data_IF_656672634727
#
_entry.id   IF_656672634727
#
_cell.length_a   1.000
_cell.length_b   1.000
_cell.length_c   1.000
_cell.angle_alpha   90.00
_cell.angle_beta   90.00
_cell.angle_gamma   90.00
#
_symmetry.space_group_name_H-M   'P 1'
#
loop_
_entity.id
_entity.type
_entity.pdbx_description
1 polymer ?
#
# COMPACT_ATOMS: atom_id res chain seq x y z
N UNK A 1 -51.38 1.22 45.92
CA UNK A 1 -50.28 1.62 44.87
C UNK A 1 -49.47 2.75 45.27
N UNK A 2 -48.42 1.50 46.29
CA UNK A 2 -47.31 2.55 47.13
C UNK A 2 -46.05 1.46 47.21
N UNK A 3 -45.84 0.26 46.49
CA UNK A 3 -44.50 -0.66 46.04
C UNK A 3 -44.46 -0.91 44.83
N UNK A 4 -45.06 -0.54 43.52
CA UNK A 4 -44.68 -0.65 41.94
C UNK A 4 -43.40 0.54 41.98
N UNK A 5 -43.29 1.65 42.17
CA UNK A 5 -41.95 2.29 41.83
C UNK A 5 -40.60 2.12 42.25
N UNK A 6 -40.30 0.91 43.23
CA UNK A 6 -39.15 0.78 43.81
C UNK A 6 -38.52 -0.02 42.96
N UNK A 7 -39.19 -1.04 41.91
CA UNK A 7 -37.84 -1.78 41.23
C UNK A 7 -37.96 -1.01 39.91
N UNK A 8 -38.32 0.11 39.79
CA UNK A 8 -37.82 0.60 38.34
C UNK A 8 -36.66 1.31 39.00
N UNK A 9 -35.57 0.92 39.80
CA UNK A 9 -34.36 2.09 40.05
C UNK A 9 -33.34 0.88 39.87
N UNK A 10 -33.55 -0.08 39.70
CA UNK A 10 -32.72 -1.51 39.77
C UNK A 10 -32.09 -1.79 38.94
N UNK A 11 -32.09 -1.06 37.53
CA UNK A 11 -31.70 -1.79 36.32
C UNK A 11 -30.61 -0.49 35.71
N UNK A 12 -30.59 0.39 36.19
CA UNK A 12 -29.10 1.33 36.06
C UNK A 12 -27.45 1.60 36.71
N UNK A 13 -27.36 0.32 37.14
CA UNK A 13 -26.45 0.14 38.13
C UNK A 13 -24.99 -0.64 37.67
N UNK A 14 -25.04 -1.45 36.97
CA UNK A 14 -24.17 -2.00 36.02
C UNK A 14 -23.52 -1.23 34.90
N UNK A 15 -22.59 -0.54 35.47
CA UNK A 15 -21.51 0.10 34.36
C UNK A 15 -20.72 -0.82 33.97
N UNK A 16 -20.96 -0.78 32.39
CA UNK A 16 -19.84 -1.16 31.33
C UNK A 16 -18.58 -0.87 31.56
N UNK A 17 -17.94 -0.66 32.43
CA UNK A 17 -16.37 -0.98 33.14
C UNK A 17 -15.45 -2.38 32.18
N UNK A 18 -15.39 -1.89 30.55
CA UNK A 18 -14.45 -2.52 30.18
C UNK A 18 -13.69 -1.07 29.10
N UNK A 19 -13.17 -0.70 29.08
CA UNK A 19 -12.82 -0.03 27.93
C UNK A 19 -11.02 -0.48 28.29
N UNK A 20 -10.27 -0.97 29.32
CA UNK A 20 -8.56 -0.65 28.91
C UNK A 20 -7.95 -1.67 28.65
N UNK A 21 -8.91 -2.61 28.73
CA UNK A 21 -8.47 -4.53 28.23
C UNK A 21 -8.54 -4.28 27.01
N UNK A 22 -9.66 -3.62 26.32
CA UNK A 22 -8.97 -3.76 24.47
C UNK A 22 -8.30 -2.77 24.01
N UNK A 23 -8.24 -1.05 24.82
CA UNK A 23 -7.29 -0.70 24.61
C UNK A 23 -5.77 -0.99 24.28
N UNK A 24 -5.30 -1.69 26.09
CA UNK A 24 -4.24 -2.03 26.04
C UNK A 24 -3.60 -3.03 25.00
N UNK A 25 -4.86 -4.42 24.77
CA UNK A 25 -4.62 -5.03 23.71
C UNK A 25 -4.01 -4.54 22.28
N UNK A 26 -4.78 -3.25 21.97
CA UNK A 26 -5.11 -2.56 20.58
C UNK A 26 -3.44 -2.02 20.39
N UNK A 27 -2.92 -1.40 21.84
CA UNK A 27 -1.43 -0.83 21.59
C UNK A 27 -0.77 -1.87 21.41
N UNK A 28 -0.78 -3.03 22.17
CA UNK A 28 0.10 -4.04 22.07
C UNK A 28 0.28 -4.76 20.87
N UNK A 29 -0.76 -4.55 20.17
CA UNK A 29 -0.72 -5.40 18.45
C UNK A 29 -0.65 -4.37 17.89
N UNK A 30 -0.69 -2.97 17.62
CA UNK A 30 -0.09 -1.97 16.53
C UNK A 30 1.07 -1.97 16.95
N UNK A 31 1.72 -2.18 18.42
CA UNK A 31 2.95 -2.29 18.88
C UNK A 31 3.89 -3.25 17.85
N UNK A 32 3.26 -4.36 18.37
CA UNK A 32 3.82 -5.93 17.53
C UNK A 32 3.89 -5.60 16.07
N UNK A 33 2.82 -4.53 15.65
CA UNK A 33 2.60 -5.41 13.81
C UNK A 33 3.99 -3.81 13.66
N UNK A 34 4.19 -2.95 14.02
CA UNK A 34 5.67 -1.77 14.24
C UNK A 34 6.47 -2.29 14.43
N UNK A 35 6.24 -3.35 14.92
CA UNK A 35 7.93 -3.71 15.47
C UNK A 35 7.87 -4.91 14.37
N UNK A 36 7.15 -5.55 13.96
CA UNK A 36 7.22 -6.86 13.07
C UNK A 36 7.60 -6.08 11.55
N UNK A 37 6.86 -5.04 11.36
CA UNK A 37 7.07 -4.42 9.98
C UNK A 37 8.14 -4.18 9.40
N UNK A 38 8.63 -4.33 8.44
CA UNK A 38 9.97 -3.55 7.75
C UNK A 38 9.85 -2.30 7.49
N UNK A 39 10.75 -1.43 7.89
CA UNK A 39 10.78 -0.30 7.95
C UNK A 39 12.14 0.52 6.52
N UNK A 40 11.81 -0.14 5.35
CA UNK A 40 12.75 -0.58 4.26
C UNK A 40 12.14 0.80 2.91
N UNK A 41 11.58 1.86 3.21
CA UNK A 41 10.95 1.98 1.54
C UNK A 41 11.49 2.48 0.75
N UNK A 42 13.04 2.87 1.12
CA UNK A 42 14.31 3.06 0.20
C UNK A 42 14.48 1.76 -1.18
N UNK A 43 14.42 0.46 -0.26
CA UNK A 43 14.52 -0.93 -0.82
C UNK A 43 13.51 -1.45 -1.41
N UNK A 44 12.00 -1.07 -0.65
CA UNK A 44 10.72 -1.61 -1.21
C UNK A 44 10.36 -0.89 -2.30
N UNK A 45 10.55 0.64 -2.62
CA UNK A 45 10.75 0.81 -3.89
C UNK A 45 11.25 0.84 -4.95
N UNK A 46 12.88 0.59 -4.44
CA UNK A 46 13.69 0.07 -5.91
C UNK A 46 13.35 -1.27 -6.33
N UNK A 47 13.08 -2.60 -5.26
CA UNK A 47 12.22 -3.75 -5.73
C UNK A 47 11.14 -3.44 -6.70
N UNK A 48 10.36 -2.72 -6.42
CA UNK A 48 9.26 -2.15 -7.01
C UNK A 48 9.48 -1.91 -8.64
N UNK A 49 10.87 -1.11 -8.97
CA UNK A 49 11.02 -0.66 -10.23
C UNK A 49 11.43 -1.89 -10.55
N UNK A 50 12.47 -2.71 -9.88
CA UNK A 50 12.57 -4.10 -10.28
C UNK A 50 11.95 -4.68 -10.70
N UNK A 51 10.54 -5.51 -10.18
CA UNK A 51 9.79 -5.96 -10.79
C UNK A 51 8.69 -5.83 -11.65
N UNK A 52 8.43 -3.91 -12.01
CA UNK A 52 8.01 -3.35 -13.28
C UNK A 52 8.66 -3.55 -14.64
N UNK A 53 10.08 -3.72 -14.29
CA UNK A 53 10.90 -3.70 -15.18
C UNK A 53 11.32 -5.19 -15.71
N UNK A 54 10.91 -5.99 -15.00
CA UNK A 54 10.86 -7.32 -15.44
C UNK A 54 9.56 -7.85 -16.12
N UNK A 55 8.53 -7.39 -15.89
CA UNK A 55 6.83 -6.79 -16.49
C UNK A 55 7.41 -6.53 -17.85
N UNK A 56 8.31 -5.39 -17.88
CA UNK A 56 8.37 -4.57 -19.42
C UNK A 56 9.14 -5.41 -20.04
N UNK A 57 10.35 -6.44 -19.45
CA UNK A 57 11.36 -6.93 -20.29
C UNK A 57 10.62 -8.10 -20.50
N UNK A 58 9.67 -9.00 -19.89
CA UNK A 58 8.58 -9.60 -20.37
C UNK A 58 8.01 -9.60 -21.34
N UNK A 59 7.20 -8.56 -21.65
CA UNK A 59 6.47 -7.53 -22.53
C UNK A 59 7.46 -7.41 -24.52
N UNK A 60 8.56 -6.53 -23.86
CA UNK A 60 9.73 -6.34 -24.89
C UNK A 60 10.13 -8.04 -25.73
N UNK A 61 10.42 -8.67 -24.70
CA UNK A 61 10.88 -10.02 -24.89
C UNK A 61 9.86 -11.17 -25.86
N UNK A 62 8.49 -10.55 -26.14
CA UNK A 62 7.04 -11.54 -26.27
C UNK A 62 7.25 -10.86 -27.78
N UNK A 63 7.61 -9.85 -27.71
CA UNK A 63 7.25 -8.87 -29.47
C UNK A 63 8.60 -9.05 -30.01
N UNK A 64 9.80 -9.18 -29.54
CA UNK A 64 11.07 -9.98 -30.50
C UNK A 64 11.75 -8.22 -30.26
N UNK A 65 11.82 -7.89 -28.82
CA UNK A 65 12.73 -6.45 -28.81
C UNK A 65 13.05 -6.40 -27.71
N UNK A 66 14.13 -5.78 -27.69
CA UNK A 66 14.95 -5.35 -26.09
C UNK A 66 14.37 -4.68 -25.49
N UNK A 67 14.37 -4.59 -24.22
CA UNK A 67 14.59 -3.57 -22.77
C UNK A 67 15.80 -3.21 -21.99
N UNK A 68 15.82 -2.04 -21.92
CA UNK A 68 17.05 -1.29 -20.88
C UNK A 68 15.94 -1.11 -19.79
N UNK A 69 16.83 -1.98 -18.48
CA UNK A 69 16.90 -2.11 -17.11
C UNK A 69 16.81 -0.66 -16.97
N UNK A 70 16.39 -0.11 -16.00
CA UNK A 70 16.28 1.14 -14.82
C UNK A 70 18.22 0.54 -14.55
N UNK A 71 19.01 1.68 -14.49
CA UNK A 71 20.00 1.58 -13.27
C UNK A 71 19.79 1.66 -11.92
N UNK A 72 20.99 0.67 -11.41
CA UNK A 72 20.63 0.86 -10.07
C UNK A 72 20.80 2.28 -9.26
N UNK A 73 21.55 3.03 -9.89
CA UNK A 73 21.70 4.30 -9.80
C UNK A 73 20.63 5.49 -9.84
N UNK A 74 20.26 5.06 -10.98
CA UNK A 74 18.48 5.49 -11.61
C UNK A 74 17.47 4.94 -10.69
N UNK A 75 17.44 3.84 -10.08
CA UNK A 75 16.24 3.54 -8.93
C UNK A 75 16.83 4.32 -7.85
N UNK A 76 17.99 4.25 -7.40
CA UNK A 76 18.36 4.64 -6.18
C UNK A 76 17.67 6.22 -5.82
N UNK A 77 18.16 6.93 -7.12
CA UNK A 77 17.52 8.55 -7.28
C UNK A 77 16.37 8.20 -7.43
N UNK A 78 15.36 8.20 -8.10
CA UNK A 78 14.08 7.75 -8.19
C UNK A 78 13.36 8.11 -7.45
N UNK A 79 13.64 6.49 -6.40
CA UNK A 79 13.47 6.25 -4.72
C UNK A 79 13.45 7.50 -4.03
N UNK A 80 14.90 7.78 -3.88
CA UNK A 80 15.14 9.27 -2.86
C UNK A 80 13.88 10.50 -3.64
N UNK A 81 13.99 10.32 -4.76
CA UNK A 81 12.63 11.72 -5.01
C UNK A 81 11.64 11.52 -4.65
N UNK A 82 11.14 10.46 -5.05
CA UNK A 82 10.11 9.86 -4.87
C UNK A 82 9.43 10.28 -3.09
N UNK A 83 10.28 9.46 -2.05
CA UNK A 83 10.21 9.60 -0.49
C UNK A 83 9.89 10.99 -0.34
N UNK A 84 10.95 11.58 -0.89
CA UNK A 84 10.99 13.34 -0.53
C UNK A 84 10.02 14.06 -1.11
N UNK A 85 8.41 13.61 -2.46
CA UNK A 85 7.29 14.28 -2.54
C UNK A 85 6.69 14.49 -1.67
N UNK A 86 5.45 15.19 -2.18
CA UNK A 86 4.58 15.93 -1.53
C UNK A 86 3.91 14.23 -0.96
N UNK A 87 3.46 13.56 -1.84
CA UNK A 87 2.41 12.31 -1.72
C UNK A 87 3.33 11.25 -0.65
N UNK A 88 4.48 11.56 -0.49
CA UNK A 88 5.02 10.35 0.34
C UNK A 88 6.08 10.44 1.51
N UNK A 89 6.00 12.25 1.59
CA UNK A 89 7.35 12.50 2.90
C UNK A 89 6.11 13.08 4.32
N UNK A 90 5.15 12.62 3.82
CA UNK A 90 4.50 13.01 5.48
C UNK A 90 3.87 11.83 5.96
N UNK A 91 4.69 10.74 5.01
CA UNK A 91 4.09 9.14 5.56
C UNK A 91 5.05 8.70 6.49
N UNK A 92 4.60 7.52 7.47
CA UNK A 92 5.98 6.90 8.19
C UNK A 92 6.69 6.10 7.25
N UNK A 93 7.69 5.57 7.23
CA UNK A 93 8.77 5.10 6.26
C UNK A 93 7.88 3.07 6.51
N UNK A 94 7.23 3.28 7.38
CA UNK A 94 6.70 1.85 7.44
C UNK A 94 4.74 2.07 6.09
N UNK A 95 4.66 3.52 6.67
CA UNK A 95 3.35 3.14 6.15
C UNK A 95 3.82 3.35 3.96
N UNK A 96 5.07 3.69 3.73
CA UNK A 96 5.60 3.98 2.99
C UNK A 96 6.10 2.60 2.05
N UNK A 97 7.10 1.64 3.03
CA UNK A 97 6.98 0.56 2.87
C UNK A 97 5.99 -0.21 2.48
N UNK A 98 4.90 -0.24 2.85
CA UNK A 98 3.56 -0.76 2.43
C UNK A 98 2.97 -0.63 1.32
N UNK A 99 2.41 0.68 0.74
CA UNK A 99 2.45 1.20 0.20
C UNK A 99 2.84 0.94 -1.27
N UNK A 100 4.54 0.65 -1.23
CA UNK A 100 5.42 0.39 -2.62
C UNK A 100 5.42 -1.55 -2.28
N UNK A 101 5.46 -2.19 -1.42
CA UNK A 101 5.00 -3.84 -1.48
C UNK A 101 3.32 -4.38 -2.31
N UNK A 102 2.66 -3.34 -2.02
CA UNK A 102 1.44 -3.47 -2.80
C UNK A 102 1.70 -3.12 -4.25
N UNK A 103 2.59 -2.61 -4.49
CA UNK A 103 3.34 -2.37 -6.27
C UNK A 103 3.95 -3.61 -6.37
N UNK A 104 4.86 -4.49 -5.95
CA UNK A 104 5.64 -4.80 -5.74
C UNK A 104 4.52 -6.19 -6.36
N UNK A 105 4.09 -6.98 -5.50
CA UNK A 105 3.26 -7.75 -5.31
C UNK A 105 2.75 -7.80 -6.78
N UNK A 106 2.03 -6.50 -7.16
CA UNK A 106 1.28 -6.38 -8.50
C UNK A 106 1.80 -7.06 -9.58
N UNK A 107 3.00 -6.21 -9.80
CA UNK A 107 4.17 -6.42 -10.48
C UNK A 107 4.78 -7.75 -10.91
N UNK A 108 4.74 -8.81 -9.42
CA UNK A 108 5.05 -9.44 -9.76
C UNK A 108 4.04 -10.81 -10.26
N UNK A 109 2.95 -10.99 -9.67
CA UNK A 109 1.68 -10.86 -9.79
C UNK A 109 1.80 -11.22 -11.32
N UNK A 110 1.54 -10.32 -12.20
CA UNK A 110 1.31 -10.25 -13.53
C UNK A 110 2.37 -10.86 -14.40
N UNK A 111 3.44 -10.84 -13.78
CA UNK A 111 4.92 -11.68 -14.52
C UNK A 111 4.63 -13.00 -14.04
N UNK A 112 4.52 -13.18 -13.23
CA UNK A 112 4.04 -14.74 -12.77
C UNK A 112 2.68 -15.54 -13.63
N UNK A 113 1.95 -14.55 -13.41
CA UNK A 113 0.30 -15.10 -14.50
C UNK A 113 0.35 -15.04 -16.10
N UNK A 114 2.00 -14.46 -16.25
CA UNK A 114 2.14 -14.16 -18.06
C UNK A 114 1.08 -13.14 -18.47
N UNK A 115 0.59 -12.12 -17.28
CA UNK A 115 -0.14 -10.99 -17.90
C UNK A 115 0.73 -10.21 -18.72
N UNK A 116 2.02 -10.17 -18.45
CA UNK A 116 2.91 -8.86 -18.54
C UNK A 116 3.57 -9.00 -20.55
N UNK A 117 3.28 -10.90 -20.55
CA UNK A 117 3.68 -11.13 -22.45
C UNK A 117 2.46 -11.06 -23.33
N UNK A 118 1.35 -10.78 -22.61
CA UNK A 118 -0.04 -10.22 -23.45
C UNK A 118 -0.38 -9.39 -23.39
N UNK A 119 -0.02 -8.35 -22.48
CA UNK A 119 -0.54 -6.88 -22.46
C UNK A 119 0.50 -5.90 -22.97
N UNK A 120 -0.01 -5.09 -23.83
CA UNK A 120 0.76 -3.89 -23.98
C UNK A 120 1.05 -2.85 -22.67
N UNK A 121 2.45 -2.02 -22.72
CA UNK A 121 2.67 -1.29 -21.49
C UNK A 121 1.63 -0.26 -20.99
N UNK A 122 0.99 0.62 -22.39
CA UNK A 122 -0.95 1.55 -21.75
C UNK A 122 -1.20 0.25 -21.10
N UNK A 123 -1.55 -1.19 -21.67
CA UNK A 123 -2.65 -1.55 -20.42
C UNK A 123 -2.34 -2.33 -19.53
N UNK A 124 -0.79 -2.52 -19.16
CA UNK A 124 -0.26 -3.20 -18.06
C UNK A 124 -0.21 -1.67 -16.84
N UNK A 125 0.14 -0.50 -17.55
CA UNK A 125 -0.37 0.67 -16.75
C UNK A 125 -1.21 0.62 -16.41
N UNK A 126 -2.06 1.01 -17.07
CA UNK A 126 -3.88 1.00 -16.77
C UNK A 126 -4.36 0.02 -15.66
N UNK A 127 -4.34 -1.38 -16.21
CA UNK A 127 -4.65 -2.16 -15.21
C UNK A 127 -3.52 -1.79 -13.82
N UNK A 128 -2.93 -1.36 -13.58
CA UNK A 128 -1.90 -1.06 -12.27
C UNK A 128 -2.98 0.15 -11.85
N UNK A 129 -3.46 0.99 -12.00
CA UNK A 129 -4.17 2.16 -11.76
C UNK A 129 -5.77 1.73 -11.15
N UNK A 130 -6.66 1.05 -12.30
CA UNK A 130 -8.02 0.16 -12.07
C UNK A 130 -7.57 -1.14 -11.31
N UNK A 131 -6.59 -1.73 -11.07
CA UNK A 131 -6.45 -2.97 -10.58
C UNK A 131 -6.86 -2.93 -9.26
N UNK A 132 -8.24 -3.77 -8.78
CA UNK A 132 -8.95 -3.64 -7.77
C UNK A 132 -8.17 -4.37 -6.37
N UNK A 133 -7.15 -5.27 -6.51
CA UNK A 133 -6.41 -5.79 -5.41
C UNK A 133 -5.03 -4.81 -4.74
N UNK A 134 -4.38 -4.29 -5.99
CA UNK A 134 -3.23 -2.77 -6.02
C UNK A 134 -4.43 -2.12 -5.02
N UNK A 135 -5.37 -1.49 -5.12
CA UNK A 135 -6.47 -0.30 -4.73
C UNK A 135 -6.71 -0.99 -3.18
N UNK A 136 -7.19 -2.02 -3.16
CA UNK A 136 -7.43 -2.63 -1.84
C UNK A 136 -6.26 -2.48 -0.97
N UNK A 137 -5.16 -2.68 -1.57
CA UNK A 137 -3.93 -3.03 -0.73
C UNK A 137 -3.16 -1.85 -0.23
N UNK A 138 -3.15 -0.64 -1.38
CA UNK A 138 -3.31 0.74 -0.99
C UNK A 138 -4.06 1.09 0.43
N UNK A 139 -5.23 0.85 0.22
CA UNK A 139 -6.31 1.60 0.63
C UNK A 139 -6.08 1.30 2.59
N UNK A 140 -5.68 -0.52 2.11
CA UNK A 140 -5.36 -1.10 3.61
C UNK A 140 -3.99 -0.49 4.23
N UNK A 141 -2.93 0.33 3.27
CA UNK A 141 -1.65 0.23 3.91
C UNK A 141 -2.39 1.62 4.96
N UNK A 142 -3.34 2.73 4.22
CA UNK A 142 -3.76 3.94 4.84
C UNK A 142 -4.89 3.82 5.88
N UNK A 143 -5.53 2.78 5.92
CA UNK A 143 -6.16 2.09 7.17
C UNK A 143 -6.29 2.41 8.59
N UNK A 144 -4.81 2.18 8.95
CA UNK A 144 -4.23 2.46 10.38
C UNK A 144 -4.23 3.92 10.67
N UNK A 145 -4.54 4.97 9.60
CA UNK A 145 -4.70 6.50 9.82
C UNK A 145 -6.34 6.95 9.40
N UNK A 146 -7.26 6.02 9.23
CA UNK A 146 -8.86 6.25 9.27
C UNK A 146 -8.83 6.57 8.04
N UNK A 147 -8.67 5.55 6.98
CA UNK A 147 -9.12 5.14 5.25
C UNK A 147 -9.08 6.74 4.78
N UNK A 148 -8.19 7.96 4.79
CA UNK A 148 -8.19 8.58 4.23
C UNK A 148 -8.08 8.85 2.63
N UNK A 149 -7.69 7.81 1.83
CA UNK A 149 -7.50 8.02 0.51
C UNK A 149 -8.67 7.70 -0.38
N UNK A 150 -9.05 8.66 -1.22
CA UNK A 150 -9.90 8.91 -1.79
C UNK A 150 -9.55 7.91 -3.12
N UNK A 151 -10.42 7.52 -4.16
CA UNK A 151 -10.22 7.15 -5.52
C UNK A 151 -9.91 7.51 -6.08
N UNK A 152 -9.98 8.94 -6.08
CA UNK A 152 -8.90 10.01 -7.08
C UNK A 152 -7.61 10.10 -6.28
N UNK A 153 -7.71 9.90 -5.40
CA UNK A 153 -5.59 10.03 -4.98
C UNK A 153 -5.09 8.76 -4.78
N UNK A 154 -5.50 7.54 -5.25
CA UNK A 154 -5.03 6.30 -4.91
C UNK A 154 -4.16 6.26 -6.41
N UNK A 155 -4.46 7.57 -7.71
CA UNK A 155 -3.20 7.54 -8.68
C UNK A 155 -2.23 7.85 -8.31
N UNK A 156 -2.02 9.14 -7.36
CA UNK A 156 -0.81 9.70 -6.88
C UNK A 156 0.11 8.98 -6.03
N UNK A 157 -0.28 7.80 -5.69
CA UNK A 157 0.74 6.57 -4.76
C UNK A 157 1.06 6.01 -5.83
N UNK A 158 0.98 5.77 -7.20
CA UNK A 158 1.34 4.46 -7.96
C UNK A 158 2.68 5.79 -8.55
N UNK A 159 3.77 4.72 -8.11
CA UNK A 159 5.11 5.22 -9.05
C UNK A 159 5.50 4.77 -10.68
N UNK A 160 4.65 4.46 -11.33
CA UNK A 160 4.51 4.93 -12.91
C UNK A 160 4.37 6.05 -13.19
N UNK A 161 3.20 6.76 -12.75
CA UNK A 161 2.94 8.04 -12.57
C UNK A 161 4.29 9.23 -12.48
N UNK A 162 5.08 8.83 -12.10
CA UNK A 162 6.36 9.86 -11.84
C UNK A 162 7.82 8.77 -12.68
N UNK A 163 7.80 7.62 -13.26
CA UNK A 163 8.73 7.41 -14.42
C UNK A 163 8.36 7.47 -15.10
N UNK A 164 7.20 7.82 -16.02
CA UNK A 164 7.34 8.31 -16.99
C UNK A 164 7.77 10.08 -17.74
N UNK A 165 7.96 10.49 -16.54
CA UNK A 165 8.95 11.81 -16.33
C UNK A 165 10.52 11.58 -16.87
N UNK A 166 11.66 9.78 -17.34
CA UNK A 166 11.93 9.85 -17.60
C UNK A 166 13.94 9.63 -17.20
N UNK A 167 14.43 9.22 -17.13
CA UNK A 167 15.54 9.73 -17.49
C UNK A 167 15.85 10.95 -18.71
#
# INVERSE_FOLDING_TARGET
MKHFILISCLIFGISCSEPKKFEDSYKETVLLQYLMTANAPQETCESMITNKDLCFKAYATSIGTTFTETTASAKTNTCQSMLSNTAYKNMSGIAQTCAFNCQVTDWKSKTDSGVCTKSTIPALIESSLVGASVNACLRSCFSSTNNQISADQIPLYLLFNNIQNGE
#
